data_IF_631061451531
#
_entry.id   IF_631061451531
#
_cell.length_a   1.000
_cell.length_b   1.000
_cell.length_c   1.000
_cell.angle_alpha   90.00
_cell.angle_beta   90.00
_cell.angle_gamma   90.00
#
_symmetry.space_group_name_H-M   'P 1'
#
loop_
_entity.id
_entity.type
_entity.pdbx_description
1 polymer ?
#
# COMPACT_ATOMS: atom_id res chain seq x y z
N UNK A 1 19.05 -11.44 8.25
CA UNK A 1 19.30 -11.65 6.63
C UNK A 1 17.74 -11.80 5.46
N UNK A 2 16.84 -12.68 6.06
CA UNK A 2 15.94 -12.48 5.40
C UNK A 2 15.00 -12.08 4.60
N UNK A 3 14.98 -10.89 5.76
CA UNK A 3 13.94 -9.54 4.94
C UNK A 3 14.64 -8.64 4.24
N UNK A 4 16.02 -8.30 4.52
CA UNK A 4 17.01 -7.98 3.49
C UNK A 4 17.11 -8.36 2.03
N UNK A 5 17.28 -9.78 2.04
CA UNK A 5 16.97 -10.38 0.49
C UNK A 5 15.58 -10.01 0.12
N UNK A 6 14.36 -10.16 0.59
CA UNK A 6 12.84 -9.60 0.38
C UNK A 6 13.34 -8.78 -0.18
N UNK A 7 13.49 -7.37 0.31
CA UNK A 7 13.58 -6.16 -0.06
C UNK A 7 14.47 -5.95 -1.18
N UNK A 8 15.30 -6.70 -1.31
CA UNK A 8 16.55 -6.57 -2.76
C UNK A 8 15.51 -7.23 -3.81
N UNK A 9 14.96 -8.33 -3.53
CA UNK A 9 14.05 -9.60 -4.89
C UNK A 9 13.24 -8.23 -4.88
N UNK A 10 12.05 -7.76 -4.50
CA UNK A 10 11.22 -7.13 -4.95
C UNK A 10 11.50 -5.38 -5.53
N UNK A 11 12.51 -4.85 -5.01
CA UNK A 11 13.51 -3.68 -5.64
C UNK A 11 14.00 -3.97 -7.11
N UNK A 12 14.99 -5.44 -6.98
CA UNK A 12 15.44 -6.06 -8.81
C UNK A 12 14.07 -6.22 -9.46
N UNK A 13 12.74 -6.68 -8.80
CA UNK A 13 11.91 -6.73 -9.82
C UNK A 13 11.20 -5.75 -10.32
N UNK A 14 10.68 -4.54 -9.12
CA UNK A 14 10.36 -3.25 -9.77
C UNK A 14 11.50 -2.66 -10.82
N UNK A 15 13.05 -2.25 -10.90
CA UNK A 15 13.42 -2.42 -11.89
C UNK A 15 13.78 -3.05 -13.06
N UNK A 16 13.31 -4.10 -12.87
CA UNK A 16 12.85 -5.14 -14.15
C UNK A 16 11.48 -4.74 -14.57
N UNK A 17 10.36 -5.29 -14.07
CA UNK A 17 9.41 -4.20 -14.65
C UNK A 17 9.21 -2.70 -15.64
N UNK A 18 9.90 -2.34 -14.69
CA UNK A 18 9.95 -0.71 -14.88
C UNK A 18 10.79 -0.42 -16.06
N UNK A 19 11.80 -0.97 -16.48
CA UNK A 19 13.09 -1.07 -17.84
C UNK A 19 11.90 -0.34 -18.79
N UNK A 20 10.84 -0.84 -18.85
CA UNK A 20 9.59 -0.74 -20.06
C UNK A 20 9.12 0.72 -20.24
N UNK A 21 9.49 1.26 -19.13
CA UNK A 21 9.07 2.73 -18.76
C UNK A 21 9.62 3.76 -19.00
N UNK A 22 9.42 4.53 -20.28
CA UNK A 22 9.88 6.27 -20.53
C UNK A 22 10.40 6.79 -19.22
N UNK A 23 11.37 6.49 -18.97
CA UNK A 23 12.10 7.33 -18.16
C UNK A 23 11.94 9.08 -18.98
N UNK A 24 10.90 9.63 -18.25
CA UNK A 24 11.09 11.31 -18.73
C UNK A 24 11.99 11.99 -17.87
N UNK A 25 12.28 13.38 -17.87
CA UNK A 25 12.73 14.34 -17.32
C UNK A 25 12.42 14.71 -15.57
N UNK A 26 13.67 15.01 -15.13
CA UNK A 26 12.88 15.59 -13.97
C UNK A 26 11.66 16.69 -13.81
N UNK A 27 11.79 17.17 -15.31
CA UNK A 27 11.01 18.60 -15.35
C UNK A 27 9.77 17.91 -15.47
N UNK A 28 9.53 16.68 -16.05
CA UNK A 28 8.57 16.30 -16.84
C UNK A 28 8.57 14.41 -16.56
N UNK A 29 8.43 13.77 -15.29
CA UNK A 29 8.38 12.72 -15.19
C UNK A 29 7.99 11.60 -15.39
N UNK A 30 8.51 10.75 -16.48
CA UNK A 30 7.19 10.06 -17.17
C UNK A 30 7.18 8.61 -16.31
N UNK A 31 6.37 8.22 -16.41
CA UNK A 31 5.36 6.95 -15.97
C UNK A 31 6.72 5.93 -14.87
N UNK A 32 7.46 6.15 -15.69
CA UNK A 32 9.03 5.17 -15.28
C UNK A 32 10.09 5.79 -14.18
N UNK A 33 9.61 7.29 -14.27
CA UNK A 33 10.44 7.97 -13.15
C UNK A 33 10.25 7.08 -11.58
N UNK A 34 8.86 7.22 -11.12
CA UNK A 34 8.52 7.23 -9.76
C UNK A 34 9.03 5.69 -9.55
N UNK A 35 8.39 4.86 -10.14
CA UNK A 35 8.47 3.13 -9.36
C UNK A 35 9.86 2.99 -9.56
N UNK A 36 10.82 3.42 -10.55
CA UNK A 36 12.05 3.32 -10.28
C UNK A 36 12.83 3.45 -9.24
N UNK A 37 13.16 5.04 -9.13
CA UNK A 37 13.35 5.81 -8.13
C UNK A 37 13.46 4.50 -6.76
N UNK A 38 11.73 4.76 -6.28
CA UNK A 38 11.20 3.79 -5.18
C UNK A 38 12.43 2.10 -5.23
N UNK A 39 12.61 1.79 -6.45
CA UNK A 39 12.88 0.49 -6.52
C UNK A 39 14.29 0.58 -6.13
N UNK A 40 15.46 1.60 -6.44
CA UNK A 40 16.51 1.40 -6.27
C UNK A 40 16.70 1.96 -4.63
N UNK A 41 16.05 3.19 -4.47
CA UNK A 41 15.56 3.15 -2.40
C UNK A 41 15.45 1.50 -1.91
N UNK A 42 14.17 0.88 -2.54
CA UNK A 42 14.44 -0.32 -1.65
C UNK A 42 15.04 -1.49 -1.98
N UNK A 43 16.17 -1.54 -3.06
CA UNK A 43 17.12 -2.09 -3.27
C UNK A 43 18.09 -1.53 -1.88
N UNK A 44 18.53 -0.39 -1.74
CA UNK A 44 19.64 0.20 -0.95
C UNK A 44 19.05 0.39 0.41
N UNK A 45 17.83 -0.11 0.71
CA UNK A 45 17.47 -0.16 2.25
C UNK A 45 17.72 -1.81 2.34
N UNK A 46 17.18 -2.88 1.54
CA UNK A 46 17.75 -3.87 1.27
C UNK A 46 19.05 -4.57 2.01
N UNK A 47 19.51 -3.62 1.22
CA UNK A 47 21.11 -3.81 1.57
C UNK A 47 21.87 -3.71 2.79
N UNK A 48 21.19 -2.05 3.56
CA UNK A 48 21.68 -1.58 4.49
C UNK A 48 21.58 -2.92 5.80
N UNK A 49 19.52 -3.45 5.61
CA UNK A 49 19.04 -4.17 6.18
C UNK A 49 19.84 -5.70 6.26
N UNK A 50 19.97 -6.06 5.02
CA UNK A 50 21.24 -7.36 5.14
C UNK A 50 22.43 -7.50 5.49
N UNK A 51 23.14 -6.32 5.35
CA UNK A 51 24.28 -5.87 6.11
C UNK A 51 24.38 -6.07 7.38
N UNK A 52 23.48 -5.34 8.15
CA UNK A 52 23.15 -5.50 9.69
C UNK A 52 23.06 -6.80 9.84
N UNK A 53 22.43 -7.72 9.08
CA UNK A 53 21.72 -9.21 9.61
C UNK A 53 23.17 -10.20 9.70
N UNK A 54 24.29 -9.78 9.46
CA UNK A 54 25.41 -10.41 9.24
C UNK A 54 26.03 -9.84 10.74
N UNK A 55 25.94 -9.03 11.34
CA UNK A 55 26.62 -8.16 12.58
C UNK A 55 25.29 -8.41 14.26
N UNK A 56 24.03 -8.65 13.47
CA UNK A 56 23.00 -8.75 14.50
C UNK A 56 22.14 -10.44 14.30
N UNK A 57 22.85 -11.42 15.34
CA UNK A 57 21.53 -12.14 15.74
C UNK A 57 20.20 -11.76 15.99
N UNK A 58 19.23 -11.85 14.89
CA UNK A 58 18.21 -12.01 15.01
C UNK A 58 17.37 -13.21 15.75
N UNK A 59 16.37 -12.60 16.58
CA UNK A 59 14.87 -14.07 16.46
C UNK A 59 14.90 -14.45 15.23
N UNK A 60 14.67 -15.97 15.36
CA UNK A 60 14.20 -17.07 14.17
C UNK A 60 13.15 -16.28 13.80
N UNK A 61 13.06 -17.12 11.63
CA UNK A 61 12.08 -16.14 11.22
C UNK A 61 10.54 -16.66 11.85
N UNK A 62 9.95 -16.07 12.23
CA UNK A 62 8.36 -16.06 12.95
C UNK A 62 7.31 -16.28 11.37
N UNK A 63 6.69 -17.48 12.23
CA UNK A 63 5.55 -17.85 11.12
C UNK A 63 4.96 -16.87 9.99
N UNK A 64 4.53 -16.78 8.75
CA UNK A 64 4.45 -16.42 8.04
C UNK A 64 2.53 -15.86 8.24
N UNK A 65 2.32 -14.91 9.06
CA UNK A 65 0.61 -14.96 9.21
C UNK A 65 -0.30 -14.56 8.03
N UNK A 66 -0.88 -15.99 8.06
CA UNK A 66 -1.64 -16.13 6.20
C UNK A 66 -3.17 -15.31 6.81
N UNK A 67 -3.86 -15.10 7.90
CA UNK A 67 -4.55 -14.62 7.90
C UNK A 67 -4.70 -13.27 7.78
N UNK A 68 -3.71 -12.16 8.32
CA UNK A 68 -3.69 -10.51 7.85
C UNK A 68 -3.33 -10.67 6.40
N UNK A 69 -2.48 -11.32 5.38
CA UNK A 69 -2.60 -11.40 4.33
C UNK A 69 -3.73 -11.49 3.57
N UNK A 70 -4.53 -12.44 3.77
CA UNK A 70 -5.78 -12.63 3.09
C UNK A 70 -6.52 -11.62 3.29
N UNK A 71 -6.92 -11.15 4.54
CA UNK A 71 -7.76 -9.92 4.64
C UNK A 71 -7.48 -9.06 4.17
N UNK A 72 -5.91 -8.56 3.78
CA UNK A 72 -5.27 -7.48 3.21
C UNK A 72 -5.75 -7.59 1.41
N UNK A 73 -5.42 -8.73 0.92
CA UNK A 73 -5.72 -9.33 -0.59
C UNK A 73 -7.24 -8.76 -0.60
N UNK A 74 -8.42 -9.35 0.05
CA UNK A 74 -9.57 -9.34 0.30
C UNK A 74 -10.08 -8.07 0.27
N UNK A 75 -9.52 -7.11 1.04
CA UNK A 75 -9.37 -5.87 1.11
C UNK A 75 -9.48 -4.73 0.15
N UNK A 76 -7.89 -5.26 -0.90
CA UNK A 76 -8.00 -4.58 -2.36
C UNK A 76 -8.79 -5.36 -3.42
N UNK A 77 -9.29 -6.20 -3.19
CA UNK A 77 -9.95 -6.68 -4.46
C UNK A 77 -11.65 -6.31 -3.84
N UNK A 78 -12.36 -5.99 -2.65
CA UNK A 78 -13.16 -5.30 -2.26
C UNK A 78 -12.71 -3.53 -2.81
N UNK A 79 -11.71 -3.39 -2.40
CA UNK A 79 -12.11 -1.85 -2.88
C UNK A 79 -11.93 -1.73 -4.36
N UNK A 80 -11.24 -2.24 -5.04
CA UNK A 80 -11.43 -2.11 -6.72
C UNK A 80 -12.84 -2.32 -7.04
N UNK A 81 -13.51 -3.24 -6.53
CA UNK A 81 -14.99 -3.69 -6.89
C UNK A 81 -16.00 -2.78 -6.85
N UNK A 82 -15.94 -2.00 -4.91
CA UNK A 82 -16.60 -1.23 -4.53
C UNK A 82 -16.69 0.07 -4.70
N UNK A 83 -15.55 0.50 -5.60
CA UNK A 83 -15.09 1.91 -5.96
C UNK A 83 -16.17 2.34 -6.79
N UNK A 84 -16.30 1.90 -7.92
CA UNK A 84 -17.29 2.37 -8.80
C UNK A 84 -18.91 2.22 -8.42
N UNK A 85 -19.15 1.07 -7.44
CA UNK A 85 -20.56 0.88 -7.26
C UNK A 85 -21.11 1.74 -6.36
N UNK A 86 -20.46 2.25 -4.89
CA UNK A 86 -20.40 2.58 -4.26
C UNK A 86 -20.57 3.94 -3.51
N UNK A 87 -19.24 4.76 -4.38
CA UNK A 87 -18.61 5.54 -4.23
C UNK A 87 -17.19 5.20 -3.07
N UNK A 88 -16.46 6.47 -3.15
CA UNK A 88 -15.19 6.52 -2.93
C UNK A 88 -15.53 6.53 -1.06
N UNK A 89 -16.02 7.32 -0.44
CA UNK A 89 -16.20 7.47 1.22
C UNK A 89 -16.70 5.55 1.35
N UNK A 90 -17.84 5.10 1.21
CA UNK A 90 -18.62 4.14 1.81
C UNK A 90 -17.37 2.84 1.54
N UNK A 91 -16.66 3.12 0.00
CA UNK A 91 -15.43 2.19 0.11
C UNK A 91 -14.41 2.29 0.60
N UNK A 92 -14.14 3.30 1.15
CA UNK A 92 -13.11 3.31 2.34
C UNK A 92 -13.33 2.54 3.46
N UNK A 93 -14.63 3.10 4.09
CA UNK A 93 -15.18 2.66 5.36
C UNK A 93 -15.11 0.75 5.67
N UNK A 94 -15.94 0.35 4.20
CA UNK A 94 -15.79 -1.11 4.37
C UNK A 94 -14.41 -1.57 3.92
N UNK A 95 -13.76 -1.22 3.49
CA UNK A 95 -12.20 -1.97 3.22
C UNK A 95 -12.07 -1.49 4.73
N UNK A 96 -11.59 -0.20 5.34
CA UNK A 96 -10.78 -0.19 6.66
C UNK A 96 -11.63 -1.19 7.86
N UNK A 97 -12.82 -1.97 7.92
CA UNK A 97 -13.47 -2.61 8.04
C UNK A 97 -12.69 -3.93 8.05
N UNK A 98 -12.81 -4.27 6.79
CA UNK A 98 -12.34 -5.72 6.20
C UNK A 98 -10.84 -5.85 6.85
N UNK A 99 -10.01 -4.78 6.56
CA UNK A 99 -8.57 -4.58 6.88
C UNK A 99 -8.25 -4.66 8.38
N UNK A 100 -9.28 -4.38 9.09
CA UNK A 100 -9.03 -4.17 10.88
C UNK A 100 -9.38 -5.58 11.25
N UNK A 101 -10.05 -6.32 10.21
CA UNK A 101 -10.71 -7.57 10.70
C UNK A 101 -9.91 -8.60 10.81
N UNK A 102 -8.37 -8.35 10.16
CA UNK A 102 -7.02 -9.05 10.15
C UNK A 102 -6.61 -9.22 11.39
N UNK A 103 -6.98 -7.73 12.47
CA UNK A 103 -5.89 -7.88 13.78
C UNK A 103 -6.75 -8.44 14.44
N UNK A 104 -5.52 -9.26 15.59
CA UNK A 104 -5.60 -10.42 16.64
C UNK A 104 -6.58 -9.35 17.61
N UNK A 105 -6.28 -8.43 18.02
CA UNK A 105 -6.87 -7.39 18.79
C UNK A 105 -7.64 -6.37 18.36
N UNK A 106 -8.82 -7.00 18.11
CA UNK A 106 -9.85 -5.81 17.14
C UNK A 106 -10.69 -4.82 18.34
N UNK A 107 -9.94 -3.98 18.52
CA UNK A 107 -10.64 -2.66 18.37
C UNK A 107 -11.27 -2.00 17.99
N UNK A 108 -12.99 -2.08 18.37
CA UNK A 108 -14.09 -1.68 17.11
C UNK A 108 -13.83 0.14 17.08
N UNK A 109 -13.44 0.75 18.43
CA UNK A 109 -13.66 2.39 18.34
C UNK A 109 -12.42 2.70 18.13
N UNK A 110 -11.70 2.14 18.06
CA UNK A 110 -10.17 2.46 17.31
C UNK A 110 -10.84 2.93 15.86
N UNK A 111 -10.65 1.62 15.40
CA UNK A 111 -11.21 1.11 13.96
C UNK A 111 -12.01 2.08 13.59
N UNK A 112 -13.30 2.40 14.12
CA UNK A 112 -14.27 3.15 13.38
C UNK A 112 -13.93 4.60 13.66
N UNK A 113 -12.82 5.10 14.56
CA UNK A 113 -12.56 6.21 14.19
C UNK A 113 -11.65 6.73 13.08
N UNK A 114 -10.55 5.63 12.87
CA UNK A 114 -9.68 5.63 11.84
C UNK A 114 -10.40 5.50 10.43
N UNK A 115 -11.82 4.64 10.57
CA UNK A 115 -12.29 4.29 9.41
C UNK A 115 -12.90 5.77 8.75
N UNK A 116 -13.53 6.72 9.99
CA UNK A 116 -14.36 7.97 9.55
C UNK A 116 -13.12 9.05 9.55
N UNK A 117 -11.71 9.15 10.18
CA UNK A 117 -10.99 10.18 9.72
C UNK A 117 -10.63 9.80 8.00
N UNK A 118 -9.93 8.62 7.84
CA UNK A 118 -9.20 8.16 6.40
C UNK A 118 -10.24 8.39 5.52
N UNK A 119 -11.69 8.23 5.40
CA UNK A 119 -12.88 8.72 4.79
C UNK A 119 -12.82 9.50 4.56
N UNK A 120 -13.01 11.01 5.91
CA UNK A 120 -13.25 11.88 5.17
C UNK A 120 -11.79 13.13 5.21
N UNK A 121 -10.82 12.65 5.21
CA UNK A 121 -9.36 12.74 4.21
C UNK A 121 -9.59 12.74 3.19
N UNK A 122 -9.76 11.63 2.61
CA UNK A 122 -9.91 10.76 1.40
C UNK A 122 -11.09 11.81 0.49
N UNK A 123 -12.29 11.94 0.95
CA UNK A 123 -13.18 12.72 0.35
C UNK A 123 -13.03 14.18 0.45
N UNK A 124 -12.45 14.86 1.32
CA UNK A 124 -11.86 16.27 1.27
C UNK A 124 -10.78 16.44 0.28
N UNK A 125 -9.22 15.69 0.51
CA UNK A 125 -8.81 15.70 -0.85
C UNK A 125 -8.76 15.81 -1.81
N UNK A 126 -9.66 13.98 -2.19
CA UNK A 126 -10.09 14.25 -3.98
C UNK A 126 -11.02 14.78 -4.61
N UNK A 127 -12.12 15.48 -3.61
CA UNK A 127 -13.26 16.03 -4.07
C UNK A 127 -12.93 17.00 -4.25
N UNK A 128 -12.40 17.74 -3.16
CA UNK A 128 -12.22 19.38 -2.54
C UNK A 128 -11.29 19.64 -3.14
N UNK A 129 -9.97 18.78 -2.93
CA UNK A 129 -8.37 19.28 -3.18
C UNK A 129 -8.00 19.06 -4.47
N UNK A 130 -8.15 17.85 -5.10
CA UNK A 130 -8.10 17.54 -6.86
C UNK A 130 -9.35 17.33 -7.54
N UNK A 131 -10.12 17.69 -7.37
CA UNK A 131 -11.71 17.87 -8.62
C UNK A 131 -11.62 16.58 -9.05
N UNK A 132 -11.28 15.55 -8.75
CA UNK A 132 -11.36 14.41 -9.09
C UNK A 132 -12.06 14.06 -9.71
N UNK A 133 -12.94 13.66 -10.85
CA UNK A 133 -14.56 13.11 -11.10
C UNK A 133 -14.49 11.42 -10.49
N UNK A 134 -14.25 11.46 -9.63
CA UNK A 134 -15.06 9.71 -9.03
C UNK A 134 -15.55 10.19 -7.99
N UNK A 135 -16.78 9.07 -8.24
CA UNK A 135 -17.78 8.86 -7.86
C UNK A 135 -17.39 9.48 -6.43
N UNK A 136 -18.08 10.22 -5.57
CA UNK A 136 -18.04 10.44 -4.06
C UNK A 136 -19.11 10.07 -3.48
N UNK A 137 -19.97 9.65 -3.64
CA UNK A 137 -20.94 9.02 -3.44
C UNK A 137 -22.22 8.47 -4.29
N UNK A 138 -23.18 7.40 -3.63
CA UNK A 138 -23.73 6.61 -4.72
C UNK A 138 -24.27 7.22 -5.42
N UNK A 139 -24.01 7.16 -6.84
CA UNK A 139 -24.98 7.49 -8.21
C UNK A 139 -24.44 8.84 -8.37
N UNK A 140 -23.53 8.97 -9.49
CA UNK A 140 -23.36 10.23 -10.59
C UNK A 140 -22.72 11.12 -10.11
#
# INVERSE_FOLDING_TARGET
MGAGLVFIAIGVAGVYFGQDLTYGSSSRMGPGYFPIILSYLTIMMGLIIGGRGFALDGPPIQRIPLRPISFVILAILAFGFLIEQIGLALTTVAVIFIASAARKQFNVKETVVLAIVVAALCVGVFIYGLSQPMPAWWGR
#
